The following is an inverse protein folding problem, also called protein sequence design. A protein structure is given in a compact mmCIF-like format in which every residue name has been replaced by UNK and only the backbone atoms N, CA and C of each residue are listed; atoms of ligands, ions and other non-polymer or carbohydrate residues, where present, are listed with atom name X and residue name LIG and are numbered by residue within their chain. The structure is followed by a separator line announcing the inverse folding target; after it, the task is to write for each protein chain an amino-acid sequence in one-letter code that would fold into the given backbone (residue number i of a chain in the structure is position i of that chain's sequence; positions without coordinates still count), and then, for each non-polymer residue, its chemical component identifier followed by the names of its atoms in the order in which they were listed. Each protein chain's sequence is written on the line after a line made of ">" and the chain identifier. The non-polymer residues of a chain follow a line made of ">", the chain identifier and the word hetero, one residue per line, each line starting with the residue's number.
data_IF_487466657355
#
_entry.id   IF_487466657355
#
_cell.length_a   1.000
_cell.length_b   1.000
_cell.length_c   1.000
_cell.angle_alpha   90.00
_cell.angle_beta   90.00
_cell.angle_gamma   90.00
#
_symmetry.space_group_name_H-M   'P 1'
#
loop_
_entity.id
_entity.type
_entity.pdbx_description
1 polymer ?
2 polymer ?
3 non-polymer ?
4 water ?
#
# COMPACT_ATOMS: atom_id res chain seq x y z
N UNK A 1 -1.42 -21.04 4.11
CA UNK A 1 -1.66 -20.14 5.23
C UNK A 1 -2.48 -18.93 4.81
N UNK A 2 -3.60 -18.64 5.55
CA UNK A 2 -4.45 -17.47 5.34
C UNK A 2 -4.42 -16.59 6.64
N UNK A 3 -4.19 -15.26 6.50
CA UNK A 3 -4.20 -14.40 7.70
C UNK A 3 -5.63 -13.97 8.04
N UNK A 4 -5.93 -13.88 9.32
CA UNK A 4 -7.25 -13.45 9.79
C UNK A 4 -7.14 -12.07 10.49
N UNK A 5 -7.68 -10.99 9.88
CA UNK A 5 -7.63 -9.67 10.56
C UNK A 5 -8.34 -9.73 11.91
N UNK A 6 -7.71 -9.10 12.92
CA UNK A 6 -8.26 -8.95 14.27
C UNK A 6 -9.02 -7.62 14.25
N UNK A 7 -10.36 -7.69 14.15
CA UNK A 7 -11.25 -6.51 14.09
C UNK A 7 -11.41 -5.89 15.46
N UNK A 8 -11.00 -4.60 15.66
CA UNK A 8 -11.24 -3.98 16.97
C UNK A 8 -12.77 -3.79 17.12
N UNK A 9 -13.26 -4.08 18.32
CA UNK A 9 -14.68 -3.99 18.70
C UNK A 9 -14.73 -3.56 20.17
N UNK B 1 -20.17 -27.15 8.77
CA UNK B 1 -19.71 -27.04 10.15
C UNK B 1 -19.46 -25.61 10.57
N UNK B 2 -19.06 -25.43 11.84
CA UNK B 2 -18.70 -24.14 12.44
C UNK B 2 -17.39 -24.18 13.27
N UNK B 3 -16.91 -23.01 13.64
CA UNK B 3 -15.76 -22.86 14.52
C UNK B 3 -16.09 -21.66 15.40
N UNK B 4 -15.87 -21.75 16.70
CA UNK B 4 -16.12 -20.67 17.64
C UNK B 4 -15.28 -20.84 18.89
N UNK B 5 -14.34 -19.95 19.12
CA UNK B 5 -13.52 -19.93 20.34
C UNK B 5 -13.51 -18.53 20.96
N UNK B 6 -13.33 -18.48 22.29
CA UNK B 6 -13.22 -17.24 23.07
C UNK B 6 -11.93 -17.34 23.86
N UNK B 7 -11.14 -16.29 23.85
CA UNK B 7 -9.84 -16.28 24.52
C UNK B 7 -9.66 -15.03 25.35
N UNK B 8 -9.01 -15.14 26.50
CA UNK B 8 -8.64 -13.99 27.30
C UNK B 8 -7.22 -13.59 26.88
N UNK B 9 -7.08 -12.39 26.31
CA UNK B 9 -5.82 -11.84 25.79
C UNK B 9 -5.60 -10.47 26.42
N UNK B 10 -5.79 -10.39 27.76
CA UNK B 10 -5.76 -9.17 28.55
C UNK B 10 -4.49 -8.31 28.42
N UNK B 11 -3.32 -8.90 28.21
CA UNK B 11 -2.09 -8.10 28.14
C UNK B 11 -1.76 -7.60 26.76
N UNK B 12 -2.57 -7.94 25.73
CA UNK B 12 -2.25 -7.63 24.33
C UNK B 12 -3.25 -6.74 23.62
N UNK B 13 -2.73 -5.80 22.82
CA UNK B 13 -3.54 -4.87 22.03
C UNK B 13 -3.81 -5.55 20.66
N UNK B 14 -4.80 -5.10 19.85
CA UNK B 14 -5.08 -5.79 18.58
C UNK B 14 -3.89 -6.05 17.66
N UNK B 15 -2.93 -5.09 17.66
CA UNK B 15 -1.70 -5.11 16.85
C UNK B 15 -0.65 -6.10 17.36
N UNK B 16 -0.86 -6.62 18.59
CA UNK B 16 0.02 -7.60 19.23
C UNK B 16 -0.52 -9.04 19.12
N UNK B 17 -1.66 -9.23 18.41
CA UNK B 17 -2.31 -10.53 18.22
C UNK B 17 -2.37 -10.81 16.72
N UNK B 18 -1.96 -12.01 16.32
CA UNK B 18 -2.00 -12.48 14.94
C UNK B 18 -2.77 -13.82 14.89
N UNK B 19 -3.88 -13.82 14.14
CA UNK B 19 -4.73 -14.99 13.95
C UNK B 19 -4.51 -15.47 12.49
N UNK B 20 -4.31 -16.74 12.31
CA UNK B 20 -4.10 -17.30 10.97
C UNK B 20 -4.62 -18.74 10.85
N UNK B 21 -5.03 -19.15 9.65
CA UNK B 21 -5.47 -20.53 9.40
C UNK B 21 -4.28 -21.26 8.72
N UNK B 22 -3.67 -22.21 9.39
CA UNK B 22 -2.54 -22.97 8.87
C UNK B 22 -2.97 -24.44 8.86
N UNK B 23 -3.21 -24.95 7.66
CA UNK B 23 -3.64 -26.31 7.45
C UNK B 23 -5.05 -26.51 7.94
N UNK B 24 -5.16 -27.46 8.88
CA UNK B 24 -6.37 -27.92 9.54
C UNK B 24 -6.50 -27.26 10.91
N UNK B 25 -5.69 -26.23 11.17
CA UNK B 25 -5.69 -25.50 12.43
C UNK B 25 -5.84 -23.98 12.29
N UNK B 26 -6.39 -23.35 13.36
CA UNK B 26 -6.47 -21.93 13.57
C UNK B 26 -5.40 -21.62 14.61
N UNK B 27 -4.45 -20.76 14.28
CA UNK B 27 -3.37 -20.38 15.20
C UNK B 27 -3.56 -18.99 15.69
N UNK B 28 -3.30 -18.77 16.99
CA UNK B 28 -3.28 -17.45 17.62
C UNK B 28 -1.88 -17.25 18.19
N UNK B 29 -1.23 -16.17 17.76
CA UNK B 29 0.11 -15.81 18.19
C UNK B 29 0.02 -14.43 18.80
N UNK B 30 0.23 -14.33 20.08
CA UNK B 30 0.20 -13.06 20.77
C UNK B 30 1.60 -12.82 21.39
N UNK B 31 2.10 -11.64 21.19
CA UNK B 31 3.42 -11.18 21.64
C UNK B 31 3.43 -9.70 21.92
N UNK B 32 3.96 -9.32 23.05
CA UNK B 32 4.21 -7.91 23.36
C UNK B 32 5.65 -7.75 23.77
N UNK B 33 6.28 -6.73 23.21
CA UNK B 33 7.66 -6.41 23.55
C UNK B 33 7.77 -5.90 24.99
N UNK B 34 8.97 -5.86 25.53
CA UNK B 34 9.24 -5.46 26.93
C UNK B 34 8.61 -4.13 27.34
N UNK B 35 7.87 -4.17 28.45
CA UNK B 35 7.17 -3.00 28.97
C UNK B 35 7.29 -2.85 30.50
N UNK B 36 7.27 -1.61 31.01
CA UNK B 36 7.53 -1.43 32.45
C UNK B 36 6.38 -1.83 33.35
N UNK B 37 6.69 -2.16 34.63
CA UNK B 37 5.60 -2.53 35.53
C UNK B 37 5.94 -2.13 36.93
N UNK B 38 5.18 -2.61 37.94
CA UNK B 38 5.43 -2.19 39.31
C UNK B 38 6.86 -2.49 39.80
N UNK B 39 7.41 -3.67 39.45
CA UNK B 39 8.73 -4.03 39.97
C UNK B 39 9.89 -4.04 38.97
N UNK B 40 9.60 -4.32 37.70
CA UNK B 40 10.65 -4.34 36.68
C UNK B 40 10.14 -4.11 35.27
N UNK B 41 10.57 -4.95 34.33
CA UNK B 41 10.08 -4.96 32.94
C UNK B 41 9.49 -6.33 32.71
N UNK B 42 8.54 -6.41 31.80
CA UNK B 42 7.89 -7.69 31.43
C UNK B 42 7.49 -7.68 29.93
N UNK B 43 7.87 -8.77 29.24
CA UNK B 43 7.58 -9.16 27.85
C UNK B 43 6.89 -10.52 27.95
N UNK B 44 5.82 -10.71 27.18
CA UNK B 44 4.95 -11.90 27.19
C UNK B 44 4.65 -12.35 25.78
N UNK B 45 4.46 -13.64 25.63
CA UNK B 45 4.21 -14.27 24.34
C UNK B 45 3.49 -15.59 24.53
N UNK B 46 2.50 -15.87 23.68
CA UNK B 46 1.80 -17.18 23.69
C UNK B 46 1.44 -17.58 22.27
N UNK B 47 1.25 -18.87 22.09
CA UNK B 47 0.88 -19.50 20.84
C UNK B 47 -0.19 -20.52 21.18
N UNK B 48 -1.40 -20.35 20.66
CA UNK B 48 -2.49 -21.32 20.82
C UNK B 48 -2.90 -21.84 19.48
N UNK B 49 -3.29 -23.10 19.44
CA UNK B 49 -3.67 -23.79 18.22
C UNK B 49 -4.98 -24.56 18.45
N UNK B 50 -5.93 -24.41 17.54
CA UNK B 50 -7.23 -25.08 17.61
C UNK B 50 -7.52 -25.79 16.32
N UNK B 51 -8.13 -26.97 16.32
CA UNK B 51 -8.37 -27.53 15.00
C UNK B 51 -9.63 -26.96 14.38
N UNK B 52 -9.58 -26.86 13.05
CA UNK B 52 -10.61 -26.36 12.18
C UNK B 52 -11.40 -27.55 11.70
N UNK B 53 -12.71 -27.67 12.07
CA UNK B 53 -13.51 -28.83 11.62
C UNK B 53 -13.62 -28.94 10.10
N UNK B 54 -13.80 -30.16 9.55
CA UNK B 54 -13.88 -30.33 8.09
C UNK B 54 -14.88 -29.43 7.29
N UNK B 55 -16.12 -29.26 7.75
CA UNK B 55 -17.09 -28.48 6.98
C UNK B 55 -16.97 -26.97 7.00
N UNK B 56 -15.85 -26.45 7.56
CA UNK B 56 -15.57 -25.02 7.76
C UNK B 56 -14.59 -24.52 6.74
N UNK B 57 -15.02 -23.49 5.99
CA UNK B 57 -14.20 -22.82 4.99
C UNK B 57 -13.23 -21.87 5.71
N UNK B 58 -11.89 -22.03 5.49
CA UNK B 58 -10.91 -21.13 6.13
C UNK B 58 -11.10 -19.64 5.82
N UNK B 59 -11.72 -19.32 4.70
CA UNK B 59 -12.01 -17.95 4.26
C UNK B 59 -13.17 -17.33 5.05
N UNK B 60 -13.99 -18.18 5.72
CA UNK B 60 -15.14 -17.77 6.54
C UNK B 60 -14.76 -17.46 7.99
N UNK B 61 -13.47 -17.60 8.32
CA UNK B 61 -12.94 -17.39 9.67
C UNK B 61 -12.71 -15.91 9.88
N UNK B 62 -13.40 -15.34 10.87
CA UNK B 62 -13.25 -13.94 11.30
C UNK B 62 -12.78 -13.89 12.76
N UNK B 63 -12.23 -12.76 13.17
CA UNK B 63 -11.69 -12.51 14.52
C UNK B 63 -11.96 -11.08 14.94
N UNK B 64 -12.36 -10.90 16.20
CA UNK B 64 -12.66 -9.60 16.77
C UNK B 64 -12.21 -9.61 18.22
N UNK B 65 -11.83 -8.41 18.72
CA UNK B 65 -11.36 -8.20 20.07
C UNK B 65 -12.24 -7.19 20.77
N UNK B 66 -12.89 -7.60 21.89
CA UNK B 66 -13.84 -6.80 22.65
C UNK B 66 -13.10 -5.81 23.55
N UNK B 67 -13.75 -4.69 23.94
CA UNK B 67 -13.07 -3.73 24.84
C UNK B 67 -12.71 -4.30 26.22
N UNK B 68 -13.24 -5.50 26.56
CA UNK B 68 -12.96 -6.23 27.80
C UNK B 68 -11.69 -7.11 27.67
N UNK B 69 -11.16 -7.25 26.45
CA UNK B 69 -9.98 -8.04 26.15
C UNK B 69 -10.22 -9.50 25.84
N UNK B 70 -11.42 -9.82 25.33
CA UNK B 70 -11.84 -11.16 24.91
C UNK B 70 -11.73 -11.23 23.39
N UNK B 71 -10.93 -12.19 22.92
CA UNK B 71 -10.72 -12.43 21.50
C UNK B 71 -11.69 -13.53 21.10
N UNK B 72 -12.51 -13.27 20.11
CA UNK B 72 -13.42 -14.32 19.63
C UNK B 72 -13.06 -14.62 18.19
N UNK B 73 -12.86 -15.88 17.89
CA UNK B 73 -12.56 -16.36 16.55
C UNK B 73 -13.71 -17.25 16.17
N UNK B 74 -14.34 -16.95 15.06
CA UNK B 74 -15.54 -17.59 14.60
C UNK B 74 -15.57 -17.85 13.12
N UNK B 75 -16.35 -18.84 12.71
CA UNK B 75 -16.67 -19.23 11.33
C UNK B 75 -18.14 -19.71 11.41
N UNK B 76 -19.06 -18.91 10.92
CA UNK B 76 -20.51 -19.13 10.93
C UNK B 76 -20.88 -20.48 10.31
N UNK B 77 -21.95 -21.15 10.82
CA UNK B 77 -22.35 -22.45 10.26
C UNK B 77 -22.68 -22.42 8.77
N UNK B 78 -22.11 -23.41 8.04
CA UNK B 78 -22.22 -23.65 6.60
C UNK B 78 -22.96 -24.96 6.35
N UNK C 1 -11.84 9.43 1.16
CA UNK C 1 -11.11 8.19 1.40
C UNK C 1 -10.47 8.06 2.78
N UNK C 2 -9.91 6.86 3.10
CA UNK C 2 -9.24 6.58 4.35
C UNK C 2 -8.26 5.43 4.13
N UNK C 3 -7.00 5.58 4.58
CA UNK C 3 -6.04 4.46 4.46
C UNK C 3 -6.44 3.32 5.39
N UNK C 4 -6.17 2.08 4.98
CA UNK C 4 -6.46 0.87 5.74
C UNK C 4 -5.14 0.24 6.24
N UNK C 5 -4.84 0.28 7.56
CA UNK C 5 -3.64 -0.40 8.08
C UNK C 5 -3.68 -1.90 7.81
N UNK C 6 -2.60 -2.40 7.20
CA UNK C 6 -2.47 -3.81 6.89
C UNK C 6 -1.65 -4.41 8.05
N UNK C 7 -2.36 -5.08 8.97
CA UNK C 7 -1.81 -5.75 10.14
C UNK C 7 -0.85 -6.91 9.82
N UNK C 8 0.36 -6.99 10.42
CA UNK C 8 1.17 -8.23 10.27
C UNK C 8 0.42 -9.42 10.93
N UNK C 9 0.26 -10.57 10.21
CA UNK C 9 -0.52 -11.76 10.67
C UNK C 9 0.08 -13.09 10.21
N UNK D 1 -24.16 -9.25 5.58
CA UNK D 1 -23.59 -8.18 4.77
C UNK D 1 -22.07 -8.07 4.82
N UNK D 2 -21.40 -9.22 5.06
CA UNK D 2 -19.94 -9.35 5.15
C UNK D 2 -19.22 -9.03 3.82
N UNK D 3 -17.95 -8.60 3.94
CA UNK D 3 -17.00 -8.45 2.83
C UNK D 3 -15.79 -9.21 3.32
N UNK D 4 -15.30 -10.11 2.50
CA UNK D 4 -14.13 -10.92 2.81
C UNK D 4 -13.42 -11.33 1.54
N UNK D 5 -12.18 -10.85 1.35
CA UNK D 5 -11.37 -11.20 0.19
C UNK D 5 -9.97 -11.63 0.61
N UNK D 6 -9.37 -12.48 -0.20
CA UNK D 6 -8.02 -13.00 -0.06
C UNK D 6 -7.29 -12.74 -1.36
N UNK D 7 -6.07 -12.14 -1.27
CA UNK D 7 -5.28 -11.77 -2.44
C UNK D 7 -3.89 -12.33 -2.34
N UNK D 8 -3.31 -12.69 -3.49
CA UNK D 8 -1.93 -13.14 -3.58
C UNK D 8 -1.09 -11.91 -3.88
N UNK D 9 -0.19 -11.56 -2.94
CA UNK D 9 0.71 -10.43 -3.05
C UNK D 9 2.12 -10.94 -2.69
N UNK D 10 2.47 -12.18 -3.10
CA UNK D 10 3.71 -12.82 -2.67
C UNK D 10 5.02 -12.09 -3.06
N UNK D 11 5.03 -11.36 -4.19
CA UNK D 11 6.26 -10.69 -4.64
C UNK D 11 6.45 -9.27 -4.10
N UNK D 12 5.59 -8.86 -3.13
CA UNK D 12 5.62 -7.51 -2.54
C UNK D 12 5.86 -7.59 -1.06
N UNK D 13 6.71 -6.66 -0.57
CA UNK D 13 6.99 -6.59 0.86
C UNK D 13 5.88 -5.74 1.51
N UNK D 14 5.65 -5.82 2.85
CA UNK D 14 4.56 -5.03 3.46
C UNK D 14 4.49 -3.55 3.06
N UNK D 15 5.65 -2.91 2.88
CA UNK D 15 5.84 -1.49 2.55
C UNK D 15 5.51 -1.18 1.09
N UNK D 16 5.37 -2.22 0.25
CA UNK D 16 5.01 -2.15 -1.17
C UNK D 16 3.54 -2.42 -1.43
N UNK D 17 2.73 -2.61 -0.37
CA UNK D 17 1.28 -2.82 -0.44
C UNK D 17 0.57 -1.68 0.31
N UNK D 18 -0.45 -1.11 -0.34
CA UNK D 18 -1.27 -0.03 0.23
C UNK D 18 -2.75 -0.41 0.04
N UNK D 19 -3.52 -0.41 1.13
CA UNK D 19 -4.97 -0.67 1.10
C UNK D 19 -5.68 0.62 1.52
N UNK D 20 -6.79 0.96 0.89
CA UNK D 20 -7.58 2.15 1.27
C UNK D 20 -9.03 1.93 0.91
N UNK D 21 -9.89 2.77 1.47
CA UNK D 21 -11.32 2.82 1.17
C UNK D 21 -11.54 4.15 0.49
N UNK D 22 -11.94 4.13 -0.79
CA UNK D 22 -12.22 5.31 -1.60
C UNK D 22 -13.67 5.21 -2.00
N UNK D 23 -14.51 6.05 -1.39
CA UNK D 23 -15.95 6.07 -1.64
C UNK D 23 -16.63 4.81 -1.13
N UNK D 24 -17.32 4.09 -2.03
CA UNK D 24 -17.99 2.82 -1.71
C UNK D 24 -17.14 1.61 -2.17
N UNK D 25 -15.83 1.85 -2.47
CA UNK D 25 -14.85 0.88 -2.97
C UNK D 25 -13.66 0.70 -2.05
N UNK D 26 -13.05 -0.50 -2.11
CA UNK D 26 -11.80 -0.84 -1.42
C UNK D 26 -10.77 -0.96 -2.57
N UNK D 27 -9.66 -0.22 -2.48
CA UNK D 27 -8.57 -0.29 -3.47
C UNK D 27 -7.31 -0.86 -2.82
N UNK D 28 -6.60 -1.78 -3.51
CA UNK D 28 -5.27 -2.31 -3.14
C UNK D 28 -4.33 -1.85 -4.23
N UNK D 29 -3.19 -1.34 -3.86
CA UNK D 29 -2.09 -0.91 -4.77
C UNK D 29 -0.84 -1.59 -4.29
N UNK D 30 -0.13 -2.28 -5.17
CA UNK D 30 1.12 -2.95 -4.83
C UNK D 30 2.11 -2.72 -5.96
N UNK D 31 3.40 -2.47 -5.62
CA UNK D 31 4.44 -2.16 -6.61
C UNK D 31 5.81 -2.60 -6.15
N UNK D 32 6.50 -3.39 -6.98
CA UNK D 32 7.84 -3.86 -6.70
C UNK D 32 8.76 -3.65 -7.87
N UNK D 33 9.77 -2.80 -7.71
CA UNK D 33 10.76 -2.56 -8.75
C UNK D 33 12.15 -2.76 -8.19
N UNK D 34 12.89 -3.73 -8.78
CA UNK D 34 14.24 -4.05 -8.36
C UNK D 34 15.16 -4.35 -9.57
N UNK D 35 16.47 -4.06 -9.39
CA UNK D 35 17.53 -4.29 -10.38
C UNK D 35 18.39 -5.45 -9.82
N UNK D 36 18.04 -6.76 -10.03
CA UNK D 36 18.89 -7.83 -9.47
C UNK D 36 20.24 -8.02 -10.19
N UNK D 37 21.10 -8.91 -9.63
CA UNK D 37 22.47 -9.28 -10.06
C UNK D 37 22.84 -8.85 -11.50
N UNK D 38 23.75 -7.84 -11.61
CA UNK D 38 24.25 -7.22 -12.84
C UNK D 38 23.09 -6.63 -13.67
N UNK D 39 22.68 -7.36 -14.72
CA UNK D 39 21.57 -7.04 -15.62
C UNK D 39 20.49 -8.17 -15.46
N UNK D 40 19.20 -7.87 -15.59
CA UNK D 40 18.64 -6.57 -15.89
C UNK D 40 17.76 -6.02 -14.80
N UNK D 41 16.43 -6.05 -15.04
CA UNK D 41 15.47 -5.51 -14.09
C UNK D 41 14.23 -6.40 -13.87
N UNK D 42 13.52 -6.14 -12.78
CA UNK D 42 12.25 -6.75 -12.43
C UNK D 42 11.31 -5.62 -12.06
N UNK D 43 10.12 -5.65 -12.65
CA UNK D 43 9.06 -4.74 -12.32
C UNK D 43 7.76 -5.54 -12.31
N UNK D 44 7.09 -5.53 -11.15
CA UNK D 44 5.80 -6.16 -10.90
C UNK D 44 4.92 -5.04 -10.27
N UNK D 45 3.63 -5.07 -10.53
CA UNK D 45 2.64 -4.16 -9.98
C UNK D 45 1.25 -4.76 -10.04
N UNK D 46 0.44 -4.44 -9.07
CA UNK D 46 -0.89 -5.00 -8.92
C UNK D 46 -1.86 -3.98 -8.34
N UNK D 47 -3.02 -3.89 -8.97
CA UNK D 47 -4.03 -2.96 -8.52
C UNK D 47 -5.32 -3.72 -8.56
N UNK D 48 -6.06 -3.64 -7.49
CA UNK D 48 -7.32 -4.33 -7.39
C UNK D 48 -8.36 -3.39 -6.77
N UNK D 49 -9.57 -3.41 -7.34
CA UNK D 49 -10.70 -2.62 -6.87
C UNK D 49 -11.88 -3.52 -6.60
N UNK D 50 -12.57 -3.26 -5.47
CA UNK D 50 -13.75 -4.01 -5.05
C UNK D 50 -14.85 -3.05 -4.73
N UNK D 51 -16.10 -3.37 -5.12
CA UNK D 51 -17.21 -2.56 -4.66
C UNK D 51 -17.59 -3.14 -3.28
N UNK D 52 -17.56 -2.31 -2.23
CA UNK D 52 -17.96 -2.73 -0.89
C UNK D 52 -19.49 -2.97 -0.88
N UNK D 53 -19.99 -4.01 -0.19
CA UNK D 53 -21.45 -4.24 -0.15
C UNK D 53 -22.28 -3.07 0.42
N UNK D 54 -23.59 -3.03 0.09
CA UNK D 54 -24.46 -1.94 0.58
C UNK D 54 -24.32 -1.58 2.05
N UNK D 55 -24.23 -2.59 2.91
CA UNK D 55 -24.07 -2.37 4.33
C UNK D 55 -22.69 -2.74 4.84
N UNK D 56 -21.79 -1.73 4.93
CA UNK D 56 -20.42 -1.78 5.46
C UNK D 56 -19.87 -0.36 5.69
N UNK D 57 -19.48 -0.09 6.93
CA UNK D 57 -18.86 1.16 7.39
C UNK D 57 -17.39 1.16 6.92
N UNK D 58 -16.80 2.28 6.42
CA UNK D 58 -15.38 2.24 6.00
C UNK D 58 -14.38 2.00 7.14
N UNK D 59 -14.77 2.37 8.39
CA UNK D 59 -13.97 2.21 9.61
C UNK D 59 -13.98 0.76 10.04
N UNK D 60 -14.97 -0.02 9.53
CA UNK D 60 -15.16 -1.44 9.81
C UNK D 60 -14.33 -2.37 8.88
N UNK D 61 -13.51 -1.79 7.99
CA UNK D 61 -12.65 -2.47 7.03
C UNK D 61 -11.25 -2.68 7.63
N UNK D 62 -10.89 -3.94 7.86
CA UNK D 62 -9.61 -4.36 8.41
C UNK D 62 -8.85 -5.20 7.37
N UNK D 63 -7.52 -5.25 7.50
CA UNK D 63 -6.66 -6.00 6.62
C UNK D 63 -5.53 -6.65 7.40
N UNK D 64 -5.00 -7.75 6.87
CA UNK D 64 -3.90 -8.51 7.47
C UNK D 64 -3.11 -9.17 6.39
N UNK D 65 -1.79 -9.28 6.60
CA UNK D 65 -0.86 -9.89 5.65
C UNK D 65 -0.12 -11.07 6.32
N UNK D 66 -0.11 -12.25 5.72
CA UNK D 66 0.66 -13.39 6.24
C UNK D 66 2.07 -13.30 5.60
N UNK D 67 3.16 -13.79 6.28
CA UNK D 67 4.50 -13.75 5.67
C UNK D 67 4.66 -14.53 4.35
N UNK D 68 3.66 -15.38 4.00
CA UNK D 68 3.57 -16.15 2.76
C UNK D 68 3.05 -15.28 1.61
N UNK D 69 2.60 -14.07 1.93
CA UNK D 69 2.11 -13.18 0.88
C UNK D 69 0.64 -13.27 0.56
N UNK D 70 -0.20 -13.59 1.54
CA UNK D 70 -1.65 -13.60 1.36
C UNK D 70 -2.18 -12.40 2.13
N UNK D 71 -2.87 -11.51 1.43
CA UNK D 71 -3.47 -10.32 1.99
C UNK D 71 -4.95 -10.63 2.17
N UNK D 72 -5.43 -10.39 3.37
CA UNK D 72 -6.83 -10.59 3.73
C UNK D 72 -7.48 -9.22 3.99
N UNK D 73 -8.63 -8.95 3.37
CA UNK D 73 -9.40 -7.71 3.60
C UNK D 73 -10.82 -8.11 3.99
N UNK D 74 -11.24 -7.67 5.14
CA UNK D 74 -12.54 -8.01 5.70
C UNK D 74 -13.28 -6.77 6.20
N UNK D 75 -14.61 -6.84 6.17
CA UNK D 75 -15.49 -5.77 6.59
C UNK D 75 -16.69 -6.34 7.30
N UNK D 76 -16.84 -5.93 8.57
CA UNK D 76 -17.95 -6.34 9.43
C UNK D 76 -19.29 -5.78 8.92
N UNK D 77 -20.41 -6.52 9.05
CA UNK D 77 -21.69 -5.99 8.56
C UNK D 77 -22.18 -4.75 9.30
N UNK D 78 -22.83 -3.81 8.57
CA UNK D 78 -23.37 -2.58 9.14
C UNK D 78 -24.78 -2.81 9.70
N UNK E 1 12.85 -6.62 -32.53
CA UNK E 1 12.68 -7.80 -31.71
C UNK E 1 12.69 -9.15 -32.49
N UNK E 2 12.66 -10.26 -31.76
CA UNK E 2 12.50 -11.64 -32.21
C UNK E 2 11.54 -12.30 -31.21
N UNK E 3 10.29 -12.63 -31.60
CA UNK E 3 9.37 -13.23 -30.64
C UNK E 3 9.78 -14.65 -30.32
N UNK E 4 9.59 -15.04 -29.05
CA UNK E 4 9.85 -16.40 -28.56
C UNK E 4 8.50 -17.07 -28.25
N UNK E 5 8.13 -18.11 -29.05
CA UNK E 5 6.91 -18.87 -28.74
C UNK E 5 7.09 -19.58 -27.39
N UNK E 6 6.13 -19.35 -26.52
CA UNK E 6 6.05 -19.95 -25.22
C UNK E 6 5.19 -21.22 -25.41
N UNK E 7 5.87 -22.39 -25.50
CA UNK E 7 5.31 -23.71 -25.69
C UNK E 7 4.40 -24.11 -24.53
N UNK E 8 3.19 -24.67 -24.79
CA UNK E 8 2.39 -25.22 -23.69
C UNK E 8 3.09 -26.44 -23.05
N UNK E 9 3.03 -26.56 -21.72
CA UNK E 9 3.68 -27.65 -20.99
C UNK E 9 2.87 -28.07 -19.77
N UNK F 1 28.98 -22.57 -21.81
CA UNK F 1 27.99 -21.66 -21.26
C UNK F 1 26.59 -22.25 -21.12
N UNK F 2 25.64 -21.47 -20.55
CA UNK F 2 24.23 -21.87 -20.35
C UNK F 2 23.35 -20.68 -19.97
N UNK F 3 22.02 -20.90 -19.92
CA UNK F 3 21.01 -19.94 -19.48
C UNK F 3 19.69 -20.67 -19.27
N UNK F 4 19.23 -20.78 -18.01
CA UNK F 4 17.97 -21.42 -17.66
C UNK F 4 17.37 -20.68 -16.53
N UNK F 5 16.20 -20.03 -16.79
CA UNK F 5 15.46 -19.25 -15.79
C UNK F 5 14.03 -19.76 -15.66
N UNK F 6 13.47 -19.61 -14.46
CA UNK F 6 12.11 -19.98 -14.09
C UNK F 6 11.43 -18.78 -13.50
N UNK F 7 10.21 -18.48 -13.94
CA UNK F 7 9.43 -17.31 -13.53
C UNK F 7 8.04 -17.69 -13.07
N UNK F 8 7.53 -16.95 -12.07
CA UNK F 8 6.18 -17.10 -11.59
C UNK F 8 5.28 -16.15 -12.39
N UNK F 9 4.35 -16.73 -13.15
CA UNK F 9 3.38 -15.98 -13.95
C UNK F 9 1.97 -16.60 -13.68
N UNK F 10 1.70 -16.98 -12.41
CA UNK F 10 0.51 -17.75 -12.08
C UNK F 10 -0.84 -17.08 -12.38
N UNK F 11 -0.90 -15.72 -12.30
CA UNK F 11 -2.16 -15.03 -12.56
C UNK F 11 -2.36 -14.57 -13.98
N UNK F 12 -1.56 -15.08 -14.93
CA UNK F 12 -1.63 -14.74 -16.35
C UNK F 12 -1.89 -15.97 -17.18
N UNK F 13 -2.76 -15.82 -18.19
CA UNK F 13 -3.07 -16.88 -19.12
C UNK F 13 -2.00 -16.87 -20.23
N UNK F 14 -1.83 -17.98 -21.00
CA UNK F 14 -0.77 -17.99 -22.04
C UNK F 14 -0.72 -16.77 -22.97
N UNK F 15 -1.91 -16.24 -23.33
CA UNK F 15 -2.12 -15.09 -24.23
C UNK F 15 -1.77 -13.76 -23.58
N UNK F 16 -1.55 -13.74 -22.26
CA UNK F 16 -1.19 -12.56 -21.48
C UNK F 16 0.32 -12.51 -21.19
N UNK F 17 1.11 -13.47 -21.73
CA UNK F 17 2.56 -13.54 -21.57
C UNK F 17 3.21 -13.43 -22.94
N UNK F 18 4.23 -12.55 -23.06
CA UNK F 18 4.99 -12.34 -24.29
C UNK F 18 6.48 -12.39 -23.97
N UNK F 19 7.22 -13.30 -24.64
CA UNK F 19 8.69 -13.46 -24.49
C UNK F 19 9.32 -13.02 -25.81
N UNK F 20 10.38 -12.20 -25.74
CA UNK F 20 11.08 -11.74 -26.94
C UNK F 20 12.58 -11.54 -26.72
N UNK F 21 13.38 -11.71 -27.79
CA UNK F 21 14.82 -11.48 -27.78
C UNK F 21 15.07 -10.13 -28.44
N UNK F 22 15.55 -9.16 -27.68
CA UNK F 22 15.86 -7.82 -28.17
C UNK F 22 17.36 -7.60 -27.99
N UNK F 23 18.11 -7.66 -29.09
CA UNK F 23 19.55 -7.51 -29.10
C UNK F 23 20.22 -8.63 -28.33
N UNK F 24 20.86 -8.27 -27.20
CA UNK F 24 21.56 -9.18 -26.29
C UNK F 24 20.67 -9.70 -25.14
N UNK F 25 19.50 -9.07 -24.94
CA UNK F 25 18.55 -9.35 -23.87
C UNK F 25 17.35 -10.21 -24.25
N UNK F 26 16.73 -10.81 -23.23
CA UNK F 26 15.49 -11.58 -23.30
C UNK F 26 14.49 -10.79 -22.43
N UNK F 27 13.39 -10.34 -23.02
CA UNK F 27 12.36 -9.57 -22.30
C UNK F 27 11.09 -10.40 -22.13
N UNK F 28 10.48 -10.30 -20.95
CA UNK F 28 9.22 -10.95 -20.61
C UNK F 28 8.24 -9.85 -20.19
N UNK F 29 7.07 -9.78 -20.86
CA UNK F 29 5.98 -8.85 -20.51
C UNK F 29 4.73 -9.70 -20.26
N UNK F 30 4.07 -9.47 -19.15
CA UNK F 30 2.83 -10.15 -18.78
C UNK F 30 1.84 -9.11 -18.25
N UNK F 31 0.58 -9.21 -18.66
CA UNK F 31 -0.45 -8.25 -18.26
C UNK F 31 -1.82 -8.84 -18.22
N UNK F 32 -2.52 -8.67 -17.08
CA UNK F 32 -3.90 -9.13 -16.84
C UNK F 32 -4.71 -7.93 -16.44
N UNK F 33 -5.68 -7.52 -17.24
CA UNK F 33 -6.55 -6.35 -16.99
C UNK F 33 -8.02 -6.72 -17.26
N UNK F 34 -8.79 -7.01 -16.17
CA UNK F 34 -10.17 -7.50 -16.23
C UNK F 34 -11.10 -7.08 -15.09
N UNK F 35 -12.41 -7.11 -15.36
CA UNK F 35 -13.50 -6.85 -14.40
C UNK F 35 -13.95 -8.28 -14.02
N UNK F 36 -13.58 -8.83 -12.82
CA UNK F 36 -14.01 -10.20 -12.50
C UNK F 36 -15.43 -10.32 -11.91
N UNK F 37 -16.02 -9.20 -11.48
CA UNK F 37 -17.34 -9.19 -10.83
C UNK F 37 -18.27 -8.16 -11.53
N UNK F 38 -19.38 -7.73 -10.83
CA UNK F 38 -20.32 -6.70 -11.29
C UNK F 38 -19.44 -5.44 -11.45
N UNK F 39 -18.88 -4.96 -10.31
CA UNK F 39 -17.92 -3.85 -10.31
C UNK F 39 -16.56 -4.46 -9.91
N UNK F 40 -15.57 -3.60 -9.72
CA UNK F 40 -14.25 -4.03 -9.39
C UNK F 40 -13.46 -4.47 -10.59
N UNK F 41 -12.20 -4.11 -10.58
CA UNK F 41 -11.21 -4.38 -11.59
C UNK F 41 -10.02 -5.03 -10.95
N UNK F 42 -9.36 -5.85 -11.71
CA UNK F 42 -8.08 -6.40 -11.35
C UNK F 42 -7.17 -6.04 -12.50
N UNK F 43 -6.02 -5.50 -12.16
CA UNK F 43 -4.96 -5.17 -13.11
C UNK F 43 -3.65 -5.67 -12.47
N UNK F 44 -2.94 -6.50 -13.19
CA UNK F 44 -1.70 -7.07 -12.71
C UNK F 44 -0.72 -7.08 -13.90
N UNK F 45 0.53 -6.70 -13.65
CA UNK F 45 1.53 -6.69 -14.71
C UNK F 45 2.90 -7.10 -14.21
N UNK F 46 3.65 -7.71 -15.10
CA UNK F 46 4.98 -8.17 -14.81
C UNK F 46 5.87 -7.86 -15.99
N UNK F 47 7.08 -7.34 -15.73
CA UNK F 47 8.08 -7.06 -16.76
C UNK F 47 9.46 -7.48 -16.25
N UNK F 48 10.13 -8.43 -16.95
CA UNK F 48 11.47 -8.91 -16.63
C UNK F 48 12.41 -8.75 -17.86
N UNK F 49 13.71 -8.50 -17.60
CA UNK F 49 14.79 -8.40 -18.58
C UNK F 49 16.00 -9.18 -18.08
N UNK F 50 16.56 -10.00 -18.97
CA UNK F 50 17.76 -10.80 -18.70
C UNK F 50 18.74 -10.55 -19.80
N UNK F 51 19.99 -10.20 -19.45
CA UNK F 51 21.07 -10.07 -20.42
C UNK F 51 21.57 -11.51 -20.56
N UNK F 52 21.72 -11.98 -21.79
CA UNK F 52 22.18 -13.36 -22.02
C UNK F 52 23.67 -13.52 -21.66
N UNK F 53 24.03 -14.60 -20.91
CA UNK F 53 25.43 -14.79 -20.52
C UNK F 53 26.38 -14.89 -21.73
N UNK F 54 27.72 -14.72 -21.55
CA UNK F 54 28.63 -14.71 -22.70
C UNK F 54 28.53 -15.88 -23.70
N UNK F 55 28.43 -17.12 -23.21
CA UNK F 55 28.40 -18.32 -24.05
C UNK F 55 27.03 -18.84 -24.42
N UNK F 56 26.18 -17.96 -24.99
CA UNK F 56 24.80 -18.25 -25.35
C UNK F 56 24.51 -17.78 -26.82
N UNK F 57 23.37 -18.24 -27.42
CA UNK F 57 22.91 -17.84 -28.77
C UNK F 57 21.45 -17.40 -28.73
N UNK F 58 21.12 -16.14 -29.13
CA UNK F 58 19.71 -15.69 -29.12
C UNK F 58 18.75 -16.51 -30.00
N UNK F 59 19.31 -17.18 -31.03
CA UNK F 59 18.54 -18.03 -31.94
C UNK F 59 18.08 -19.32 -31.26
N UNK F 60 18.81 -19.74 -30.21
CA UNK F 60 18.58 -20.96 -29.43
C UNK F 60 17.64 -20.77 -28.25
N UNK F 61 16.95 -19.60 -28.18
CA UNK F 61 16.07 -19.29 -27.07
C UNK F 61 14.73 -19.96 -27.27
N UNK F 62 14.35 -20.84 -26.29
CA UNK F 62 13.07 -21.57 -26.20
C UNK F 62 12.40 -21.25 -24.85
N UNK F 63 11.07 -21.44 -24.79
CA UNK F 63 10.27 -21.14 -23.60
C UNK F 63 9.13 -22.16 -23.48
N UNK F 64 8.69 -22.42 -22.25
CA UNK F 64 7.57 -23.31 -21.96
C UNK F 64 6.83 -22.81 -20.75
N UNK F 65 5.51 -23.04 -20.71
CA UNK F 65 4.65 -22.60 -19.61
C UNK F 65 3.91 -23.78 -19.05
N UNK F 66 4.04 -24.02 -17.73
CA UNK F 66 3.34 -25.12 -17.05
C UNK F 66 1.94 -24.66 -16.63
N UNK F 67 0.93 -25.56 -16.51
CA UNK F 67 -0.39 -25.10 -16.05
C UNK F 67 -0.40 -24.48 -14.64
N UNK F 68 0.68 -24.70 -13.85
CA UNK F 68 0.87 -24.17 -12.49
C UNK F 68 1.32 -22.71 -12.51
N UNK F 69 1.63 -22.20 -13.69
CA UNK F 69 2.04 -20.82 -13.86
C UNK F 69 3.54 -20.59 -13.73
N UNK F 70 4.34 -21.58 -14.13
CA UNK F 70 5.79 -21.45 -14.13
C UNK F 70 6.23 -21.32 -15.58
N UNK F 71 6.91 -20.22 -15.89
CA UNK F 71 7.45 -19.96 -17.21
C UNK F 71 8.91 -20.31 -17.17
N UNK F 72 9.35 -21.14 -18.09
CA UNK F 72 10.73 -21.57 -18.25
C UNK F 72 11.33 -20.96 -19.52
N UNK F 73 12.47 -20.26 -19.41
CA UNK F 73 13.18 -19.68 -20.58
C UNK F 73 14.57 -20.25 -20.56
N UNK F 74 14.94 -20.90 -21.66
CA UNK F 74 16.24 -21.53 -21.81
C UNK F 74 16.91 -21.18 -23.13
N UNK F 75 18.24 -21.14 -23.11
CA UNK F 75 19.06 -20.82 -24.26
C UNK F 75 20.27 -21.74 -24.32
N UNK F 76 20.34 -22.52 -25.40
CA UNK F 76 21.41 -23.48 -25.68
C UNK F 76 22.76 -22.76 -25.90
N UNK F 77 23.89 -23.37 -25.48
CA UNK F 77 25.19 -22.71 -25.68
C UNK F 77 25.61 -22.58 -27.15
N UNK F 78 26.40 -21.51 -27.46
CA UNK F 78 26.90 -21.23 -28.80
C UNK F 78 28.39 -21.52 -28.91
N UNK G 1 3.68 21.62 23.38
CA UNK G 1 3.75 21.67 24.84
C UNK G 1 2.56 20.95 25.50
N UNK G 2 1.53 20.56 24.72
CA UNK G 2 0.40 19.74 25.18
C UNK G 2 -0.01 18.79 24.03
N UNK G 3 0.20 17.46 24.12
CA UNK G 3 -0.23 16.59 23.02
C UNK G 3 -1.74 16.37 23.07
N UNK G 4 -2.35 16.24 21.90
CA UNK G 4 -3.78 16.01 21.81
C UNK G 4 -4.06 14.62 21.18
N UNK G 5 -4.54 13.63 22.00
CA UNK G 5 -4.91 12.34 21.43
C UNK G 5 -6.01 12.53 20.36
N UNK G 6 -5.78 11.95 19.18
CA UNK G 6 -6.78 11.98 18.11
C UNK G 6 -7.62 10.73 18.24
N UNK G 7 -8.79 10.89 18.88
CA UNK G 7 -9.80 9.86 19.17
C UNK G 7 -10.37 9.25 17.87
N UNK G 8 -10.87 7.98 17.91
CA UNK G 8 -11.37 7.37 16.66
C UNK G 8 -12.83 7.70 16.33
N UNK G 9 -13.45 8.58 17.17
CA UNK G 9 -14.83 9.05 17.07
C UNK G 9 -15.02 10.01 15.90
N UNK H 1 -14.39 31.03 24.18
CA UNK H 1 -15.03 31.22 22.88
C UNK H 1 -15.94 30.07 22.50
N UNK H 2 -15.69 29.46 21.31
CA UNK H 2 -16.42 28.30 20.76
C UNK H 2 -15.62 27.60 19.64
N UNK H 3 -14.29 27.41 19.87
CA UNK H 3 -13.33 26.80 18.94
C UNK H 3 -13.78 25.46 18.37
N UNK H 4 -13.53 25.27 17.06
CA UNK H 4 -13.93 24.10 16.30
C UNK H 4 -13.35 24.16 14.89
N UNK H 5 -12.51 23.18 14.51
CA UNK H 5 -11.97 23.09 13.16
C UNK H 5 -12.21 21.71 12.57
N UNK H 6 -12.39 21.64 11.24
CA UNK H 6 -12.58 20.42 10.47
C UNK H 6 -11.56 20.45 9.35
N UNK H 7 -10.81 19.36 9.19
CA UNK H 7 -9.71 19.23 8.22
C UNK H 7 -9.82 17.97 7.42
N UNK H 8 -9.41 18.02 6.14
CA UNK H 8 -9.36 16.82 5.29
C UNK H 8 -7.98 16.23 5.41
N UNK H 9 -7.89 15.00 5.94
CA UNK H 9 -6.64 14.27 6.15
C UNK H 9 -6.78 12.86 5.57
N UNK H 10 -7.41 12.75 4.38
CA UNK H 10 -7.72 11.48 3.74
C UNK H 10 -6.53 10.53 3.46
N UNK H 11 -5.32 11.04 3.27
CA UNK H 11 -4.16 10.17 2.96
C UNK H 11 -3.42 9.67 4.18
N UNK H 12 -3.90 10.05 5.40
CA UNK H 12 -3.22 9.70 6.66
C UNK H 12 -4.08 8.87 7.62
N UNK H 13 -3.44 7.89 8.25
CA UNK H 13 -4.10 7.05 9.25
C UNK H 13 -3.96 7.76 10.61
N UNK H 14 -4.76 7.41 11.66
CA UNK H 14 -4.65 8.15 12.95
C UNK H 14 -3.25 8.30 13.52
N UNK H 15 -2.40 7.27 13.31
CA UNK H 15 -1.00 7.18 13.79
C UNK H 15 -0.03 8.05 13.01
N UNK H 16 -0.51 8.60 11.86
CA UNK H 16 0.25 9.49 10.96
C UNK H 16 -0.09 10.96 11.16
N UNK H 17 -1.00 11.25 12.10
CA UNK H 17 -1.46 12.60 12.42
C UNK H 17 -1.08 12.91 13.87
N UNK H 18 -0.47 14.07 14.11
CA UNK H 18 -0.10 14.54 15.45
C UNK H 18 -0.72 15.91 15.68
N UNK H 19 -1.57 16.00 16.70
CA UNK H 19 -2.23 17.25 17.09
C UNK H 19 -1.60 17.66 18.44
N UNK H 20 -1.23 18.94 18.55
CA UNK H 20 -0.61 19.46 19.77
C UNK H 20 -0.93 20.93 19.97
N UNK H 21 -0.96 21.38 21.24
CA UNK H 21 -1.18 22.79 21.58
C UNK H 21 0.19 23.35 21.94
N UNK H 22 0.69 24.28 21.12
CA UNK H 22 1.98 24.96 21.31
C UNK H 22 1.70 26.44 21.45
N UNK H 23 1.83 26.92 22.68
CA UNK H 23 1.56 28.31 23.01
C UNK H 23 0.09 28.66 22.83
N UNK H 24 -0.17 29.61 21.93
CA UNK H 24 -1.48 30.15 21.61
C UNK H 24 -2.09 29.44 20.41
N UNK H 25 -1.36 28.46 19.88
CA UNK H 25 -1.73 27.74 18.67
C UNK H 25 -1.97 26.26 18.83
N UNK H 26 -2.79 25.71 17.95
CA UNK H 26 -3.06 24.29 17.80
C UNK H 26 -2.33 23.91 16.50
N UNK H 27 -1.39 22.97 16.60
CA UNK H 27 -0.63 22.50 15.44
C UNK H 27 -1.08 21.13 15.03
N UNK H 28 -1.20 20.91 13.71
CA UNK H 28 -1.51 19.61 13.12
C UNK H 28 -0.36 19.27 12.17
N UNK H 29 0.29 18.14 12.41
CA UNK H 29 1.36 17.66 11.56
C UNK H 29 1.00 16.24 11.13
N UNK H 30 0.96 16.02 9.82
CA UNK H 30 0.63 14.73 9.26
C UNK H 30 1.69 14.34 8.28
N UNK H 31 2.13 13.10 8.39
CA UNK H 31 3.19 12.58 7.57
C UNK H 31 2.99 11.12 7.29
N UNK H 32 3.03 10.74 6.01
CA UNK H 32 3.07 9.33 5.63
C UNK H 32 4.32 9.09 4.81
N UNK H 33 4.89 7.93 5.01
CA UNK H 33 6.09 7.39 4.36
C UNK H 33 5.70 6.95 2.95
N UNK H 34 6.69 6.67 2.09
CA UNK H 34 6.44 6.27 0.70
C UNK H 34 5.48 5.12 0.58
N UNK H 35 4.52 5.23 -0.33
CA UNK H 35 3.53 4.17 -0.48
C UNK H 35 3.15 3.95 -1.95
N UNK H 36 2.82 2.69 -2.38
CA UNK H 36 2.46 2.49 -3.80
C UNK H 36 1.21 3.21 -4.25
N UNK H 37 1.25 3.56 -5.52
CA UNK H 37 0.27 4.33 -6.26
C UNK H 37 -0.14 3.51 -7.46
N UNK H 38 -0.95 4.16 -8.29
CA UNK H 38 -1.46 3.73 -9.55
C UNK H 38 -0.34 3.89 -10.56
N UNK H 39 0.46 4.95 -10.40
CA UNK H 39 1.52 5.34 -11.31
C UNK H 39 2.94 5.17 -10.75
N UNK H 40 3.16 5.34 -9.45
CA UNK H 40 4.48 5.18 -8.89
C UNK H 40 4.43 4.97 -7.41
N UNK H 41 5.21 5.78 -6.67
CA UNK H 41 5.32 5.78 -5.21
C UNK H 41 5.10 7.18 -4.65
N UNK H 42 4.48 7.32 -3.47
CA UNK H 42 4.16 8.66 -2.95
C UNK H 42 4.29 8.78 -1.43
N UNK H 43 4.93 9.84 -1.00
CA UNK H 43 5.12 10.20 0.40
C UNK H 43 4.60 11.63 0.50
N UNK H 44 3.87 11.94 1.59
CA UNK H 44 3.22 13.22 1.84
C UNK H 44 3.42 13.68 3.25
N UNK H 45 3.36 14.99 3.42
CA UNK H 45 3.58 15.64 4.71
C UNK H 45 2.94 17.01 4.71
N UNK H 46 2.26 17.36 5.79
CA UNK H 46 1.72 18.73 5.92
C UNK H 46 1.80 19.22 7.35
N UNK H 47 1.77 20.51 7.50
CA UNK H 47 1.80 21.18 8.78
C UNK H 47 0.80 22.31 8.71
N UNK H 48 -0.17 22.31 9.62
CA UNK H 48 -1.16 23.37 9.76
C UNK H 48 -1.07 23.97 11.17
N UNK H 49 -1.51 25.23 11.29
CA UNK H 49 -1.47 25.97 12.55
C UNK H 49 -2.70 26.83 12.67
N UNK H 50 -3.37 26.77 13.81
CA UNK H 50 -4.57 27.55 14.09
C UNK H 50 -4.40 28.31 15.36
N UNK H 51 -4.77 29.60 15.32
CA UNK H 51 -4.77 30.51 16.45
C UNK H 51 -6.01 30.12 17.27
N UNK H 52 -5.86 29.97 18.59
CA UNK H 52 -6.95 29.62 19.50
C UNK H 52 -7.72 30.87 20.00
N UNK H 53 -9.01 30.74 20.38
CA UNK H 53 -9.74 31.91 20.93
C UNK H 53 -9.10 32.43 22.22
N UNK H 54 -9.36 33.72 22.56
CA UNK H 54 -8.68 34.35 23.70
C UNK H 54 -8.75 33.68 25.09
N UNK H 55 -9.89 33.07 25.46
CA UNK H 55 -10.02 32.48 26.78
C UNK H 55 -9.97 30.96 26.91
N UNK H 56 -10.11 30.25 25.76
CA UNK H 56 -10.16 28.79 25.63
C UNK H 56 -8.93 28.08 26.23
N UNK H 57 -9.18 27.08 27.10
CA UNK H 57 -8.20 26.31 27.86
C UNK H 57 -7.52 25.23 27.00
N UNK H 58 -6.16 25.21 26.93
CA UNK H 58 -5.47 24.18 26.13
C UNK H 58 -5.75 22.74 26.55
N UNK H 59 -6.12 22.53 27.82
CA UNK H 59 -6.45 21.22 28.40
C UNK H 59 -7.80 20.72 27.90
N UNK H 60 -8.68 21.65 27.43
CA UNK H 60 -10.03 21.37 26.90
C UNK H 60 -10.04 20.99 25.43
N UNK H 61 -8.85 20.95 24.79
CA UNK H 61 -8.71 20.64 23.37
C UNK H 61 -8.76 19.14 23.16
N UNK H 62 -9.77 18.68 22.38
CA UNK H 62 -9.98 17.26 22.00
C UNK H 62 -9.93 17.16 20.51
N UNK H 63 -9.57 16.00 20.01
CA UNK H 63 -9.50 15.71 18.58
C UNK H 63 -10.13 14.35 18.29
N UNK H 64 -10.71 14.18 17.08
CA UNK H 64 -11.33 12.95 16.60
C UNK H 64 -11.16 12.85 15.10
N UNK H 65 -11.05 11.62 14.60
CA UNK H 65 -10.90 11.34 13.18
C UNK H 65 -12.04 10.44 12.69
N UNK H 66 -12.83 10.92 11.72
CA UNK H 66 -13.98 10.21 11.16
C UNK H 66 -13.54 9.19 10.13
N UNK H 67 -14.33 8.12 9.89
CA UNK H 67 -13.94 7.14 8.86
C UNK H 67 -13.85 7.72 7.43
N UNK H 68 -14.37 8.94 7.22
CA UNK H 68 -14.33 9.63 5.94
C UNK H 68 -12.99 10.39 5.73
N UNK H 69 -12.13 10.44 6.74
CA UNK H 69 -10.83 11.15 6.69
C UNK H 69 -10.91 12.61 7.10
N UNK H 70 -11.90 12.95 7.97
CA UNK H 70 -12.14 14.32 8.46
C UNK H 70 -11.66 14.38 9.89
N UNK H 71 -10.71 15.27 10.15
CA UNK H 71 -10.15 15.48 11.48
C UNK H 71 -10.88 16.64 12.09
N UNK H 72 -11.42 16.42 13.28
CA UNK H 72 -12.17 17.40 14.05
C UNK H 72 -11.35 17.80 15.29
N UNK H 73 -11.07 19.09 15.45
CA UNK H 73 -10.35 19.64 16.61
C UNK H 73 -11.31 20.63 17.28
N UNK H 74 -11.67 20.36 18.54
CA UNK H 74 -12.61 21.17 19.30
C UNK H 74 -12.09 21.51 20.68
N UNK H 75 -12.50 22.67 21.18
CA UNK H 75 -12.11 23.21 22.48
C UNK H 75 -13.28 23.82 23.16
N UNK H 76 -13.56 23.34 24.39
CA UNK H 76 -14.65 23.77 25.26
C UNK H 76 -14.67 25.30 25.52
N UNK H 77 -15.87 25.95 25.56
CA UNK H 77 -15.90 27.40 25.79
C UNK H 77 -15.33 27.84 27.13
N UNK H 78 -14.58 28.95 27.12
CA UNK H 78 -13.95 29.55 28.31
C UNK H 78 -13.67 31.04 28.07
N UNK I 1 22.11 10.78 -11.53
CA UNK I 1 21.65 12.07 -11.01
C UNK I 1 21.68 13.17 -12.09
N UNK I 2 20.48 13.58 -12.55
CA UNK I 2 20.25 14.55 -13.64
C UNK I 2 19.07 15.49 -13.27
N UNK I 3 19.29 16.81 -13.09
CA UNK I 3 18.16 17.71 -12.81
C UNK I 3 17.33 17.93 -14.08
N UNK I 4 15.98 17.98 -13.95
CA UNK I 4 15.09 18.19 -15.11
C UNK I 4 14.43 19.59 -15.03
N UNK I 5 14.83 20.54 -15.93
CA UNK I 5 14.24 21.89 -15.88
C UNK I 5 12.75 21.87 -16.15
N UNK I 6 11.99 22.47 -15.24
CA UNK I 6 10.55 22.56 -15.39
C UNK I 6 10.26 23.91 -16.09
N UNK I 7 10.08 23.84 -17.42
CA UNK I 7 9.84 24.98 -18.33
C UNK I 7 8.36 25.38 -18.29
N UNK I 8 7.96 26.56 -17.75
CA UNK I 8 6.52 26.90 -17.75
C UNK I 8 5.95 27.08 -19.16
N UNK I 9 4.66 26.72 -19.37
CA UNK I 9 3.93 26.81 -20.63
C UNK I 9 4.03 28.19 -21.30
N UNK J 1 10.45 3.63 -26.85
CA UNK J 1 10.22 3.69 -25.41
C UNK J 1 9.89 5.10 -24.95
N UNK J 2 8.81 5.25 -24.15
CA UNK J 2 8.36 6.57 -23.69
C UNK J 2 8.11 6.66 -22.19
N UNK J 3 7.91 7.89 -21.70
CA UNK J 3 7.56 8.17 -20.32
C UNK J 3 6.67 9.38 -20.38
N UNK J 4 5.52 9.35 -19.69
CA UNK J 4 4.59 10.46 -19.65
C UNK J 4 3.76 10.44 -18.39
N UNK J 5 3.96 11.43 -17.52
CA UNK J 5 3.16 11.57 -16.29
C UNK J 5 2.63 13.02 -16.17
N UNK J 6 1.47 13.14 -15.53
CA UNK J 6 0.80 14.41 -15.28
C UNK J 6 0.53 14.47 -13.78
N UNK J 7 0.84 15.63 -13.16
CA UNK J 7 0.67 15.80 -11.71
C UNK J 7 -0.06 17.08 -11.42
N UNK J 8 -0.89 17.09 -10.38
CA UNK J 8 -1.53 18.30 -9.89
C UNK J 8 -0.65 18.89 -8.81
N UNK J 9 -0.11 20.07 -9.06
CA UNK J 9 0.79 20.79 -8.17
C UNK J 9 0.27 22.23 -8.05
N UNK J 10 -1.08 22.40 -7.98
CA UNK J 10 -1.76 23.71 -7.85
C UNK J 10 -1.29 24.58 -6.63
N UNK J 11 -0.83 23.96 -5.53
CA UNK J 11 -0.38 24.66 -4.32
C UNK J 11 1.10 25.07 -4.34
N UNK J 12 1.83 24.73 -5.44
CA UNK J 12 3.27 24.98 -5.57
C UNK J 12 3.64 25.88 -6.75
N UNK J 13 4.58 26.82 -6.50
CA UNK J 13 5.09 27.72 -7.54
C UNK J 13 6.26 27.02 -8.24
N UNK J 14 6.66 27.42 -9.48
CA UNK J 14 7.75 26.70 -10.18
C UNK J 14 9.02 26.43 -9.37
N UNK J 15 9.40 27.41 -8.51
CA UNK J 15 10.59 27.41 -7.65
C UNK J 15 10.47 26.47 -6.47
N UNK J 16 9.24 25.96 -6.20
CA UNK J 16 8.93 25.03 -5.09
C UNK J 16 8.85 23.58 -5.57
N UNK J 17 9.07 23.34 -6.89
CA UNK J 17 9.02 22.02 -7.50
C UNK J 17 10.41 21.68 -8.06
N UNK J 18 10.91 20.48 -7.75
CA UNK J 18 12.18 19.97 -8.25
C UNK J 18 11.97 18.60 -8.89
N UNK J 19 12.31 18.48 -10.17
CA UNK J 19 12.20 17.24 -10.94
C UNK J 19 13.64 16.78 -11.25
N UNK J 20 13.92 15.48 -11.04
CA UNK J 20 15.23 14.92 -11.28
C UNK J 20 15.17 13.45 -11.70
N UNK J 21 16.17 12.98 -12.46
CA UNK J 21 16.30 11.57 -12.84
C UNK J 21 17.40 11.00 -11.95
N UNK J 22 17.03 10.09 -11.04
CA UNK J 22 17.96 9.43 -10.13
C UNK J 22 17.90 7.95 -10.41
N UNK J 23 18.96 7.44 -11.03
CA UNK J 23 19.09 6.04 -11.40
C UNK J 23 18.10 5.70 -12.48
N UNK J 24 17.25 4.71 -12.19
CA UNK J 24 16.21 4.30 -13.14
C UNK J 24 14.82 4.84 -12.71
N UNK J 25 14.80 5.95 -11.96
CA UNK J 25 13.61 6.64 -11.50
C UNK J 25 13.60 8.13 -11.80
N UNK J 26 12.40 8.70 -11.92
CA UNK J 26 12.11 10.12 -12.06
C UNK J 26 11.51 10.53 -10.70
N UNK J 27 12.16 11.47 -10.01
CA UNK J 27 11.70 11.94 -8.71
C UNK J 27 11.14 13.35 -8.83
N UNK J 28 10.04 13.61 -8.12
CA UNK J 28 9.40 14.92 -8.03
C UNK J 28 9.32 15.25 -6.54
N UNK J 29 9.90 16.40 -6.16
CA UNK J 29 9.84 16.88 -4.80
C UNK J 29 9.30 18.29 -4.81
N UNK J 30 8.25 18.53 -4.04
CA UNK J 30 7.64 19.84 -3.94
C UNK J 30 7.47 20.20 -2.46
N UNK J 31 7.93 21.39 -2.07
CA UNK J 31 7.88 21.86 -0.69
C UNK J 31 7.55 23.35 -0.66
N UNK J 32 6.36 23.68 -0.13
CA UNK J 32 5.95 25.05 0.05
C UNK J 32 5.96 25.40 1.54
N UNK J 33 6.77 26.38 1.92
CA UNK J 33 6.87 26.84 3.30
C UNK J 33 5.56 27.49 3.77
N UNK J 34 5.31 27.47 5.09
CA UNK J 34 4.12 28.00 5.77
C UNK J 34 3.56 29.31 5.17
N UNK J 35 2.23 29.34 4.95
CA UNK J 35 1.47 30.48 4.41
C UNK J 35 0.02 30.44 4.96
N UNK J 36 -0.67 31.58 5.19
CA UNK J 36 -2.07 31.50 5.68
C UNK J 36 -3.08 31.08 4.60
N UNK J 37 -4.35 30.79 5.01
CA UNK J 37 -5.49 30.45 4.15
C UNK J 37 -6.83 30.45 4.98
N UNK J 38 -7.83 29.59 4.59
CA UNK J 38 -9.18 29.39 5.13
C UNK J 38 -9.33 29.66 6.68
N UNK J 39 -8.93 28.72 7.57
CA UNK J 39 -9.09 28.97 9.01
C UNK J 39 -7.75 29.07 9.77
N UNK J 40 -6.65 28.83 9.07
CA UNK J 40 -5.31 28.94 9.65
C UNK J 40 -4.19 28.85 8.64
N UNK J 41 -2.99 28.57 9.12
CA UNK J 41 -1.79 28.43 8.31
C UNK J 41 -1.66 27.01 7.76
N UNK J 42 -0.81 26.86 6.72
CA UNK J 42 -0.56 25.62 6.01
C UNK J 42 0.80 25.62 5.29
N UNK J 43 1.49 24.49 5.40
CA UNK J 43 2.74 24.11 4.77
C UNK J 43 2.49 22.72 4.17
N UNK J 44 3.01 22.48 2.98
CA UNK J 44 2.83 21.21 2.26
C UNK J 44 4.14 20.73 1.70
N UNK J 45 4.28 19.42 1.58
CA UNK J 45 5.46 18.78 1.05
C UNK J 45 5.12 17.39 0.51
N UNK J 46 5.64 17.06 -0.68
CA UNK J 46 5.44 15.73 -1.24
C UNK J 46 6.66 15.27 -2.00
N UNK J 47 6.79 13.96 -2.12
CA UNK J 47 7.85 13.32 -2.85
C UNK J 47 7.23 12.16 -3.59
N UNK J 48 7.26 12.20 -4.93
CA UNK J 48 6.73 11.15 -5.85
C UNK J 48 7.87 10.57 -6.68
N UNK J 49 7.80 9.28 -6.92
CA UNK J 49 8.81 8.53 -7.64
C UNK J 49 8.18 7.64 -8.71
N UNK J 50 8.72 7.68 -9.92
CA UNK J 50 8.21 6.89 -11.05
C UNK J 50 9.35 6.14 -11.71
N UNK J 51 9.17 4.85 -12.06
CA UNK J 51 10.20 4.09 -12.78
C UNK J 51 10.33 4.63 -14.19
N UNK J 52 11.55 4.66 -14.72
CA UNK J 52 11.79 5.04 -16.12
C UNK J 52 11.85 3.74 -16.95
N UNK J 53 11.05 3.59 -18.03
CA UNK J 53 11.13 2.35 -18.85
C UNK J 53 12.48 2.10 -19.51
N UNK J 54 12.85 0.82 -19.78
CA UNK J 54 14.18 0.53 -20.35
C UNK J 54 14.58 1.29 -21.62
N UNK J 55 13.63 1.52 -22.54
CA UNK J 55 13.93 2.20 -23.80
C UNK J 55 13.89 3.71 -23.74
N UNK J 56 14.13 4.27 -22.53
CA UNK J 56 14.07 5.71 -22.26
C UNK J 56 15.43 6.20 -21.79
N UNK J 57 15.93 7.24 -22.46
CA UNK J 57 17.19 7.94 -22.17
C UNK J 57 16.91 9.03 -21.13
N UNK J 58 17.65 9.05 -19.99
CA UNK J 58 17.41 10.10 -18.96
C UNK J 58 17.60 11.54 -19.45
N UNK J 59 18.41 11.72 -20.51
CA UNK J 59 18.68 13.01 -21.14
C UNK J 59 17.47 13.53 -21.93
N UNK J 60 16.57 12.61 -22.34
CA UNK J 60 15.36 12.89 -23.12
C UNK J 60 14.16 13.30 -22.27
N UNK J 61 14.34 13.29 -20.93
CA UNK J 61 13.29 13.62 -19.98
C UNK J 61 13.18 15.13 -19.82
N UNK J 62 12.03 15.70 -20.20
CA UNK J 62 11.69 17.11 -20.08
C UNK J 62 10.49 17.28 -19.15
N UNK J 63 10.28 18.51 -18.69
CA UNK J 63 9.18 18.88 -17.81
C UNK J 63 8.60 20.26 -18.20
N UNK J 64 7.30 20.45 -17.94
CA UNK J 64 6.60 21.70 -18.17
C UNK J 64 5.53 21.87 -17.12
N UNK J 65 5.28 23.14 -16.73
CA UNK J 65 4.27 23.50 -15.72
C UNK J 65 3.28 24.47 -16.33
N UNK J 66 1.99 24.09 -16.38
CA UNK J 66 0.92 24.91 -16.96
C UNK J 66 0.45 25.94 -15.93
N UNK J 67 -0.11 27.10 -16.34
CA UNK J 67 -0.61 28.07 -15.34
C UNK J 67 -1.74 27.53 -14.44
N UNK J 68 -2.35 26.40 -14.84
CA UNK J 68 -3.43 25.73 -14.09
C UNK J 68 -2.88 24.86 -12.96
N UNK J 69 -1.56 24.71 -12.89
CA UNK J 69 -0.90 23.90 -11.86
C UNK J 69 -0.73 22.44 -12.22
N UNK J 70 -0.62 22.11 -13.52
CA UNK J 70 -0.42 20.73 -13.99
C UNK J 70 1.03 20.62 -14.41
N UNK J 71 1.75 19.71 -13.77
CA UNK J 71 3.14 19.43 -14.07
C UNK J 71 3.14 18.21 -14.98
N UNK J 72 3.81 18.36 -16.11
CA UNK J 72 3.94 17.35 -17.13
C UNK J 72 5.40 16.91 -17.20
N UNK J 73 5.67 15.59 -17.07
CA UNK J 73 7.03 15.04 -17.20
C UNK J 73 6.95 14.01 -18.30
N UNK J 74 7.75 14.22 -19.34
CA UNK J 74 7.72 13.41 -20.53
C UNK J 74 9.10 13.07 -21.06
N UNK J 75 9.17 11.98 -21.83
CA UNK J 75 10.34 11.50 -22.59
C UNK J 75 9.73 10.93 -23.87
N UNK J 76 9.88 11.66 -24.97
CA UNK J 76 9.32 11.38 -26.30
C UNK J 76 9.64 9.96 -26.80
N UNK J 77 8.69 9.30 -27.53
CA UNK J 77 8.96 7.95 -28.05
C UNK J 77 10.18 7.87 -28.96
N UNK J 78 11.06 6.87 -28.67
CA UNK J 78 12.31 6.56 -29.39
C UNK J 78 12.73 5.14 -29.06
X LIG K 1 -3.46 -17.91 28.85
X LIG K 1 -3.90 -17.89 27.44
X LIG K 1 -4.22 -16.91 29.60
X LIG K 1 -3.73 -19.21 29.48
X LIG K 1 -2.04 -17.58 28.94
X LIG L 1 -9.79 -22.45 28.19
X LIG L 1 -9.15 -23.18 27.09
X LIG L 1 -10.15 -21.07 27.77
X LIG L 1 -11.01 -23.15 28.61
X LIG L 1 -8.86 -22.42 29.33
X LIG M 1 -2.49 10.21 -9.81
X LIG M 1 -1.41 11.09 -10.31
X LIG M 1 -3.55 11.06 -9.26
X LIG M 1 -3.07 9.41 -10.89
X LIG M 1 -1.97 9.25 -8.81
X LIG N 1 -0.96 14.91 -4.23
X LIG N 1 0.04 15.16 -5.29
X LIG N 1 -1.96 15.97 -4.23
X LIG N 1 -1.66 13.63 -4.44
X LIG N 1 -0.28 14.90 -2.93
#
# INVERSE_FOLDING_TARGET
>A
EIPVPVQPS
>B
GHFSVLLDVKHFSPEEIAVKVVGEHVEVHARHEERPDEHGFVAREFHRRYRLPPGVDPAAVTSALSPEGVLSIQAAPA
>C
EIPVPVQPS
>D
GHFSVLLDVKHFSPEEIAVKVVGEHVEVHARHEERPDEHGFVAREFHRRYRLPPGVDPAAVTSALSPEGVLSIQAAPA
>E
EIPVPVQPS
>F
GHFSVLLDVKHFSPEEIAVKVVGEHVEVHARHEERPDEHGFVAREFHRRYRLPPGVDPAAVTSALSPEGVLSIQAAPA
>G
EIPVPVQPS
>H
GHFSVLLDVKHFSPEEIAVKVVGEHVEVHARHEERPDEHGFVAREFHRRYRLPPGVDPAAVTSALSPEGVLSIQAAPA
>I
EIPVPVQPS
>J
GHFSVLLDVKHFSPEEIAVKVVGEHVEVHARHEERPDEHGFVAREFHRRYRLPPGVDPAAVTSALSPEGVLSIQAAPA
>K hetero
1 SO4 S O1 O2 O3 O4
>L hetero
1 SO4 S O1 O2 O3 O4
>M hetero
1 SO4 S O1 O2 O3 O4
>N hetero
1 SO4 S O1 O2 O3 O4
#
